data_IF_620669492902
#
_entry.id   IF_620669492902
#
_cell.length_a   1.000
_cell.length_b   1.000
_cell.length_c   1.000
_cell.angle_alpha   90.00
_cell.angle_beta   90.00
_cell.angle_gamma   90.00
#
_symmetry.space_group_name_H-M   'P 1'
#
loop_
_entity.id
_entity.type
_entity.pdbx_description
1 polymer ?
#
# COMPACT_ATOMS: atom_id res chain seq x y z
N UNK A 1 20.18 13.15 8.01
CA UNK A 1 19.82 13.23 6.72
C UNK A 1 18.47 13.33 7.20
N UNK A 2 17.35 14.30 6.37
CA UNK A 2 16.16 14.06 6.58
C UNK A 2 15.97 13.70 5.26
N UNK A 3 14.52 12.47 4.92
CA UNK A 3 13.59 12.10 4.04
C UNK A 3 12.05 12.80 3.78
N UNK A 4 12.13 13.48 3.19
CA UNK A 4 10.84 13.77 2.58
C UNK A 4 9.93 12.96 1.53
N UNK A 5 8.80 12.07 1.84
CA UNK A 5 8.09 11.78 1.31
C UNK A 5 7.06 12.48 0.61
N UNK A 6 6.50 12.69 -0.83
CA UNK A 6 5.60 13.41 -0.70
C UNK A 6 4.19 12.85 -1.97
N UNK A 7 3.34 13.26 -2.36
CA UNK A 7 2.28 12.72 -3.12
C UNK A 7 2.11 13.73 -4.17
N UNK A 8 1.80 13.36 -5.09
CA UNK A 8 1.75 14.32 -6.30
C UNK A 8 0.02 13.62 -7.00
N UNK A 9 -0.32 14.93 -7.94
CA UNK A 9 -1.26 14.77 -8.30
C UNK A 9 -2.06 13.06 -8.97
N UNK A 10 -0.61 12.47 -9.32
CA UNK A 10 -1.49 10.98 -9.71
C UNK A 10 -1.49 10.17 -8.80
N UNK A 11 -1.18 10.37 -7.33
CA UNK A 11 -1.88 9.22 -6.52
C UNK A 11 -2.86 9.31 -6.03
N UNK A 12 -4.08 9.86 -6.62
CA UNK A 12 -5.36 10.05 -6.79
C UNK A 12 -5.48 9.10 -8.07
N UNK A 13 -4.66 9.01 -9.24
CA UNK A 13 -5.24 7.23 -10.25
C UNK A 13 -4.95 5.90 -9.80
N UNK A 14 -3.81 5.71 -8.42
CA UNK A 14 -3.55 4.63 -7.59
C UNK A 14 -5.41 4.12 -6.86
N UNK A 15 -6.54 5.27 -6.96
CA UNK A 15 -7.66 4.48 -6.24
C UNK A 15 -8.11 3.49 -6.59
N UNK A 16 -8.59 2.41 -5.95
CA UNK A 16 -9.27 2.56 -4.59
C UNK A 16 -8.62 2.41 -3.52
N UNK A 17 -7.16 1.98 -4.28
CA UNK A 17 -6.32 1.56 -2.87
C UNK A 17 -5.54 2.59 -2.59
N UNK A 18 -5.28 3.63 -3.12
CA UNK A 18 -4.57 4.73 -2.14
C UNK A 18 -5.81 6.01 -1.54
N UNK A 19 -6.71 5.39 -1.57
CA UNK A 19 -8.43 6.76 -1.68
C UNK A 19 -8.23 7.13 -0.01
N UNK A 20 -7.92 5.83 0.70
CA UNK A 20 -7.54 6.29 2.20
C UNK A 20 -6.79 6.25 3.10
N UNK A 21 -5.50 6.09 2.35
CA UNK A 21 -4.11 6.23 2.72
C UNK A 21 -3.41 6.82 1.76
N UNK A 22 -2.29 6.96 1.86
CA UNK A 22 -0.49 7.17 1.46
C UNK A 22 -0.46 6.41 0.46
N UNK A 23 -0.16 6.72 -0.51
CA UNK A 23 0.40 5.60 -1.34
C UNK A 23 1.64 5.18 -1.31
N UNK A 24 2.79 5.53 -0.44
CA UNK A 24 3.83 5.12 -0.03
C UNK A 24 3.33 3.94 1.16
N UNK A 25 2.29 3.88 1.40
CA UNK A 25 2.04 2.72 2.78
C UNK A 25 1.28 1.48 2.22
N UNK A 26 1.24 1.71 1.02
CA UNK A 26 0.70 0.28 0.12
C UNK A 26 1.70 -0.39 0.40
N UNK A 27 1.30 -2.48 0.16
CA UNK A 27 2.45 -2.81 0.44
C UNK A 27 2.71 -3.63 -1.23
N UNK A 28 4.22 -3.69 -1.19
CA UNK A 28 4.82 -4.49 -2.48
C UNK A 28 5.81 -5.65 -1.94
N UNK A 29 5.68 -6.83 -2.51
CA UNK A 29 6.53 -7.65 -2.07
C UNK A 29 5.70 -8.02 -0.29
N UNK A 30 6.37 -8.23 0.65
CA UNK A 30 5.92 -7.66 2.33
C UNK A 30 6.69 -6.61 2.76
N UNK A 31 6.25 -5.39 1.80
CA UNK A 31 6.75 -4.27 2.99
C UNK A 31 6.38 -2.90 2.21
N UNK A 32 6.67 -2.06 2.56
CA UNK A 32 6.13 -0.46 2.15
C UNK A 32 7.00 0.42 1.52
N UNK A 33 6.91 1.56 1.28
CA UNK A 33 7.70 2.41 0.91
C UNK A 33 8.41 3.19 2.00
N UNK A 34 7.39 3.04 2.96
CA UNK A 34 7.72 3.76 4.29
C UNK A 34 8.64 3.15 5.66
N UNK A 35 8.48 2.13 4.86
CA UNK A 35 9.27 0.99 6.11
C UNK A 35 10.79 1.02 5.20
N UNK A 36 10.89 0.64 3.82
CA UNK A 36 12.27 0.71 3.16
C UNK A 36 13.05 2.31 3.45
N UNK A 37 12.35 3.12 3.85
CA UNK A 37 12.86 4.50 3.59
C UNK A 37 13.16 5.03 5.10
N UNK A 38 12.81 3.99 6.16
CA UNK A 38 12.94 4.55 7.75
C UNK A 38 14.94 4.60 7.84
N UNK A 39 15.65 3.76 6.79
CA UNK A 39 17.07 3.54 7.28
C UNK A 39 17.88 5.14 6.73
N UNK A 40 17.08 5.95 5.92
CA UNK A 40 17.42 6.81 5.11
C UNK A 40 17.51 8.24 5.82
N UNK A 41 17.17 8.12 7.24
CA UNK A 41 16.92 8.99 8.38
C UNK A 41 15.64 9.37 8.73
N UNK A 42 15.61 10.66 9.44
CA UNK A 42 13.66 11.04 9.78
C UNK A 42 13.72 11.05 8.41
N UNK A 43 11.57 10.75 8.56
CA UNK A 43 10.72 10.72 7.96
C UNK A 43 9.94 11.74 7.94
N UNK A 44 10.16 12.92 6.95
CA UNK A 44 8.96 13.87 6.76
C UNK A 44 7.71 13.31 5.46
N UNK A 45 6.47 13.64 5.74
CA UNK A 45 5.90 13.52 4.88
C UNK A 45 4.82 14.51 4.38
N UNK A 46 4.82 14.53 2.88
CA UNK A 46 3.77 15.99 2.20
C UNK A 46 2.63 15.46 1.91
N UNK A 47 1.66 14.75 2.03
CA UNK A 47 0.48 14.26 2.07
C UNK A 47 -0.69 15.22 1.42
N UNK A 48 -1.38 14.36 0.87
CA UNK A 48 -3.02 15.04 0.46
C UNK A 48 -3.69 15.58 1.25
N UNK A 49 -4.59 16.71 1.61
CA UNK A 49 -4.72 17.72 2.75
C UNK A 49 -5.52 16.45 4.02
N UNK A 50 -6.57 15.39 3.38
CA UNK A 50 -7.07 15.00 4.10
C UNK A 50 -6.53 13.53 4.61
N UNK A 51 -5.38 12.83 4.30
CA UNK A 51 -4.14 12.19 5.03
C UNK A 51 -3.45 12.95 5.96
N UNK A 52 -3.30 14.20 5.01
CA UNK A 52 -2.45 15.08 7.03
C UNK A 52 -3.72 15.48 7.92
N UNK A 53 -4.26 15.81 7.50
CA UNK A 53 -5.19 15.94 8.75
C UNK A 53 -5.16 15.05 9.60
N UNK A 54 -6.20 13.69 8.69
CA UNK A 54 -5.83 12.26 9.71
C UNK A 54 -4.93 11.85 10.27
N UNK A 55 -3.80 11.97 10.27
CA UNK A 55 -2.38 12.02 10.44
C UNK A 55 -2.20 13.14 11.98
N UNK A 56 -2.28 13.95 11.48
CA UNK A 56 -2.56 14.96 12.51
C UNK A 56 -3.24 14.80 13.94
N UNK A 57 -4.24 14.39 13.83
CA UNK A 57 -5.26 14.04 14.48
C UNK A 57 -5.26 12.81 15.47
N UNK A 58 -4.41 11.89 14.68
CA UNK A 58 -4.15 10.67 15.28
C UNK A 58 -2.64 10.70 16.51
N UNK A 59 -1.75 11.59 16.05
CA UNK A 59 -0.60 11.83 16.34
C UNK A 59 -0.39 11.53 18.23
N UNK A 60 0.50 10.65 18.06
CA UNK A 60 0.77 9.75 19.55
C UNK A 60 -0.45 8.69 20.13
N UNK A 61 -1.72 8.49 19.47
CA UNK A 61 -2.47 8.13 20.25
C UNK A 61 -2.43 6.27 19.37
N UNK A 62 -2.36 6.26 18.58
CA UNK A 62 -2.11 5.01 18.06
C UNK A 62 -2.08 4.50 15.83
N UNK A 63 -1.54 3.80 16.12
CA UNK A 63 -0.91 3.47 14.54
C UNK A 63 -2.33 3.77 13.66
N UNK A 64 -2.20 4.16 12.42
CA UNK A 64 -3.49 4.37 11.15
C UNK A 64 -3.98 3.06 10.88
N UNK A 65 -5.38 3.32 10.51
CA UNK A 65 -5.92 2.49 10.19
C UNK A 65 -5.59 1.49 8.99
N UNK A 66 -4.58 1.61 8.36
CA UNK A 66 -4.03 0.84 7.54
C UNK A 66 -2.71 0.36 8.36
N UNK A 67 -2.66 0.31 8.94
CA UNK A 67 -1.29 -0.36 10.19
C UNK A 67 0.06 0.84 9.72
N UNK A 68 0.99 -0.13 9.85
CA UNK A 68 2.63 0.48 9.31
C UNK A 68 3.12 1.48 10.55
N UNK A 69 4.45 1.59 10.63
CA UNK A 69 4.76 3.18 11.74
C UNK A 69 3.93 3.93 11.85
N UNK A 70 4.09 4.22 13.57
CA UNK A 70 3.10 5.19 13.82
C UNK A 70 4.03 6.49 13.08
N UNK A 71 3.52 7.38 12.52
CA UNK A 71 3.95 8.80 11.97
C UNK A 71 3.85 9.11 13.50
N UNK A 72 5.28 10.01 14.13
CA UNK A 72 5.69 10.83 14.67
C UNK A 72 5.22 12.42 14.75
N UNK A 73 4.53 12.88 15.57
CA UNK A 73 3.68 13.82 14.95
C UNK A 73 4.58 15.03 14.56
N UNK A 74 5.44 14.68 14.84
CA UNK A 74 6.65 15.99 14.17
C UNK A 74 7.18 15.42 12.84
N UNK A 75 6.31 14.66 12.11
CA UNK A 75 6.94 14.48 11.03
C UNK A 75 5.92 14.91 9.89
N UNK A 76 4.82 15.44 10.56
CA UNK A 76 3.97 16.06 9.93
C UNK A 76 3.76 17.45 8.78
N UNK A 77 5.18 18.01 9.92
CA UNK A 77 4.94 19.55 9.16
C UNK A 77 6.41 19.75 8.36
N UNK A 78 6.76 20.55 7.50
CA UNK A 78 7.89 20.86 7.17
C UNK A 78 8.16 21.63 8.50
N UNK A 79 9.05 21.86 9.34
CA UNK A 79 9.08 22.14 10.68
C UNK A 79 9.65 23.84 9.99
N UNK A 80 9.32 24.73 10.27
CA UNK A 80 9.45 26.15 10.23
C UNK A 80 10.64 26.14 11.51
N UNK A 81 11.89 25.93 10.81
CA UNK A 81 13.24 25.79 11.65
C UNK A 81 12.53 25.48 13.19
N UNK A 82 12.65 23.80 12.73
CA UNK A 82 13.14 23.00 13.83
C UNK A 82 14.59 22.66 14.90
N UNK A 83 14.96 23.55 15.80
CA UNK A 83 16.64 23.29 16.28
C UNK A 83 17.13 22.19 16.46
N UNK A 84 18.05 22.14 15.61
CA UNK A 84 19.29 20.51 15.44
C UNK A 84 19.94 20.82 16.78
N UNK A 85 20.32 19.40 16.59
CA UNK A 85 21.14 19.27 18.04
C UNK A 85 22.46 19.83 16.93
N UNK A 86 23.60 20.53 18.09
CA UNK A 86 24.86 21.39 17.66
C UNK A 86 25.72 20.89 17.09
N UNK A 87 25.56 19.32 16.91
CA UNK A 87 26.72 18.77 16.97
C UNK A 87 27.04 17.84 15.91
N UNK A 88 26.33 17.99 14.60
CA UNK A 88 26.48 17.34 13.29
C UNK A 88 26.18 18.50 12.46
N UNK A 89 27.20 19.89 12.35
CA UNK A 89 27.18 20.77 11.14
C UNK A 89 28.43 19.90 10.32
N UNK A 90 28.31 19.26 9.58
CA UNK A 90 28.96 18.82 8.72
C UNK A 90 29.28 19.81 8.08
N UNK A 91 30.46 20.09 6.94
CA UNK A 91 30.94 21.33 5.52
C UNK A 91 29.75 21.13 4.67
N UNK A 92 28.88 20.47 4.61
CA UNK A 92 27.57 20.55 3.85
C UNK A 92 26.57 20.81 4.27
N UNK A 93 25.82 21.72 3.76
CA UNK A 93 24.67 22.18 3.92
C UNK A 93 23.51 20.84 4.05
N UNK A 94 22.23 21.02 4.92
CA UNK A 94 21.49 19.55 5.47
C UNK A 94 20.67 18.83 4.00
N UNK A 95 21.32 18.40 3.83
CA UNK A 95 20.95 16.88 2.35
C UNK A 95 19.79 16.92 3.13
N UNK A 96 18.65 16.89 1.83
CA UNK A 96 17.44 16.23 2.19
C UNK A 96 17.18 15.47 0.64
N UNK A 97 16.81 14.32 1.34
CA UNK A 97 16.37 13.32 0.22
C UNK A 97 14.81 13.46 0.10
N UNK A 98 14.30 13.96 -1.15
CA UNK A 98 13.35 13.83 -1.63
C UNK A 98 12.40 12.86 -2.13
N UNK A 99 11.34 12.11 -1.86
CA UNK A 99 11.41 10.48 -2.65
C UNK A 99 9.32 10.64 -3.17
N UNK A 100 8.86 10.42 -3.99
CA UNK A 100 7.30 10.19 -4.93
C UNK A 100 6.91 9.41 -3.73
N UNK A 101 5.78 9.16 -3.24
CA UNK A 101 5.22 8.56 -2.58
C UNK A 101 4.93 7.24 -3.47
N UNK A 102 4.70 7.35 -4.93
CA UNK A 102 4.40 6.47 -5.36
C UNK A 102 5.58 5.47 -6.10
N UNK A 103 6.77 5.25 -5.71
CA UNK A 103 8.04 4.72 -6.08
C UNK A 103 8.01 3.45 -5.73
N UNK A 104 8.15 2.80 -6.32
CA UNK A 104 8.26 0.83 -6.23
C UNK A 104 9.32 0.97 -4.83
N UNK A 105 8.25 0.21 -3.55
CA UNK A 105 10.08 -0.46 -2.97
C UNK A 105 10.77 -1.34 -3.02
N UNK A 106 11.28 -1.53 -4.55
CA UNK A 106 12.07 -2.67 -5.02
C UNK A 106 13.62 -2.70 -4.62
N UNK A 107 14.18 -3.69 -4.40
CA UNK A 107 15.74 -4.03 -4.32
C UNK A 107 16.57 -2.60 -4.81
N UNK A 108 16.23 -2.97 -6.10
CA UNK A 108 17.18 -1.55 -7.56
C UNK A 108 16.23 -0.27 -7.00
N UNK A 109 15.19 -0.04 -6.97
CA UNK A 109 14.62 1.33 -6.46
C UNK A 109 15.33 1.82 -5.09
N UNK A 110 15.72 1.02 -4.33
CA UNK A 110 16.49 1.49 -3.25
C UNK A 110 17.87 1.62 -3.20
N UNK A 111 18.47 0.57 -4.14
CA UNK A 111 19.57 0.61 -4.60
C UNK A 111 20.43 2.46 -4.54
N UNK A 112 19.57 2.49 -5.66
CA UNK A 112 19.24 3.96 -6.86
C UNK A 112 19.46 4.93 -5.33
N UNK A 113 18.25 4.51 -4.40
CA UNK A 113 18.19 6.04 -3.67
C UNK A 113 19.58 5.92 -2.74
N UNK A 114 19.70 4.68 -2.50
CA UNK A 114 21.21 5.05 -1.90
C UNK A 114 22.58 5.38 -2.54
N UNK A 115 22.49 5.17 -3.74
CA UNK A 115 23.75 5.55 -4.44
C UNK A 115 23.50 6.66 -4.91
N UNK A 116 22.40 7.65 -5.32
CA UNK A 116 22.40 9.55 -5.02
C UNK A 116 22.10 9.45 -3.63
N UNK A 117 22.24 9.08 -2.80
CA UNK A 117 22.48 9.90 -1.36
C UNK A 117 23.84 9.92 -0.79
N UNK A 118 24.91 8.47 -1.30
CA UNK A 118 26.23 8.39 -0.72
C UNK A 118 27.14 9.42 -2.05
N UNK A 119 26.67 9.85 -3.36
CA UNK A 119 27.43 10.41 -4.37
C UNK A 119 27.00 12.14 -3.99
N UNK A 120 26.25 11.99 -3.36
CA UNK A 120 26.32 13.93 -2.60
C UNK A 120 25.51 14.61 -3.47
N UNK A 121 25.54 14.16 -5.11
CA UNK A 121 25.19 15.13 -5.55
C UNK A 121 23.69 15.98 -6.04
N UNK A 122 23.54 17.47 -5.86
CA UNK A 122 22.54 17.59 -6.12
C UNK A 122 21.62 17.56 -7.37
N UNK A 123 20.53 16.74 -7.29
CA UNK A 123 19.97 16.71 -8.89
C UNK A 123 18.46 16.18 -8.74
N UNK A 124 17.74 15.51 -10.03
CA UNK A 124 16.40 15.39 -9.74
C UNK A 124 16.78 13.63 -10.68
N UNK A 125 15.70 12.49 -9.92
CA UNK A 125 15.41 11.36 -10.87
C UNK A 125 14.11 11.37 -11.41
N UNK A 126 14.21 12.06 -12.47
CA UNK A 126 12.37 11.56 -13.24
C UNK A 126 12.07 10.57 -14.45
N UNK A 127 11.29 10.21 -14.17
CA UNK A 127 10.14 9.39 -15.30
C UNK A 127 9.57 10.42 -15.95
N UNK A 128 8.93 9.71 -17.65
CA UNK A 128 8.09 10.14 -18.33
C UNK A 128 6.88 11.24 -17.59
N UNK A 129 6.60 11.03 -16.65
CA UNK A 129 4.99 11.09 -15.65
C UNK A 129 5.10 11.95 -14.97
N UNK A 130 6.78 11.95 -14.18
CA UNK A 130 6.83 12.76 -13.08
C UNK A 130 8.40 12.67 -11.69
N UNK A 131 8.78 13.27 -11.12
CA UNK A 131 9.62 13.23 -10.48
C UNK A 131 10.13 12.54 -9.94
N UNK A 132 10.56 11.47 -9.63
CA UNK A 132 10.28 10.08 -8.99
C UNK A 132 11.27 10.46 -7.56
N UNK A 133 12.82 10.74 -7.61
CA UNK A 133 13.26 11.28 -6.19
C UNK A 133 14.02 12.94 -6.36
N UNK A 134 14.55 13.18 -5.50
CA UNK A 134 15.73 14.38 -5.56
C UNK A 134 16.19 14.58 -4.30
N UNK A 135 18.01 14.84 -4.73
CA UNK A 135 18.15 15.24 -3.44
C UNK A 135 18.84 16.89 -3.43
N UNK A 136 18.48 17.61 -2.32
CA UNK A 136 17.87 18.78 -2.56
C UNK A 136 19.06 19.37 -1.32
N UNK A 137 19.75 20.56 -1.10
CA UNK A 137 20.46 21.09 -0.28
C UNK A 137 19.72 22.59 0.37
N UNK A 138 18.64 22.02 1.25
CA UNK A 138 17.99 22.79 2.23
C UNK A 138 18.64 24.06 3.23
N UNK A 139 18.62 25.18 2.73
CA UNK A 139 19.10 25.89 3.83
C UNK A 139 18.14 26.74 5.09
N UNK A 140 18.67 26.87 5.86
CA UNK A 140 18.25 26.83 6.89
C UNK A 140 17.09 28.43 7.32
N UNK A 141 16.86 28.95 6.12
CA UNK A 141 16.30 29.99 5.53
C UNK A 141 14.96 29.95 4.95
N UNK A 142 14.83 28.57 4.62
CA UNK A 142 14.25 28.16 3.28
C UNK A 142 13.95 29.29 2.80
N UNK A 143 14.96 30.23 1.88
CA UNK A 143 14.90 31.10 1.01
C UNK A 143 15.77 30.58 -0.41
N UNK A 144 16.14 29.26 -0.14
CA UNK A 144 17.51 29.03 -1.27
C UNK A 144 16.49 28.57 -2.30
N UNK A 145 17.11 28.58 -3.85
CA UNK A 145 16.63 27.56 -5.34
C UNK A 145 15.83 26.04 -4.59
N UNK A 146 16.74 25.57 -4.10
CA UNK A 146 16.17 24.44 -3.68
C UNK A 146 14.95 24.26 -2.99
N UNK A 147 14.88 25.01 -2.04
CA UNK A 147 13.55 25.48 -1.33
C UNK A 147 12.51 25.76 -2.24
N UNK A 148 12.54 26.27 -3.21
CA UNK A 148 11.69 27.12 -4.41
C UNK A 148 11.22 25.38 -5.36
N UNK A 149 12.21 24.98 -5.51
CA UNK A 149 12.06 23.37 -5.84
C UNK A 149 10.97 22.22 -5.27
N UNK A 150 11.63 22.49 -4.23
CA UNK A 150 10.65 21.77 -3.21
C UNK A 150 9.31 22.01 -3.41
N UNK A 151 8.82 23.45 -3.34
CA UNK A 151 7.75 23.86 -2.86
C UNK A 151 6.83 23.53 -4.47
N UNK A 152 7.35 23.34 -5.59
CA UNK A 152 7.02 23.16 -6.55
C UNK A 152 6.82 21.77 -7.18
N UNK A 153 7.57 20.95 -6.29
CA UNK A 153 7.42 19.63 -6.09
C UNK A 153 5.67 19.20 -5.28
N UNK A 154 6.09 19.94 -4.28
CA UNK A 154 4.54 19.67 -3.23
C UNK A 154 3.55 20.41 -3.96
N UNK A 155 3.66 21.35 -4.49
CA UNK A 155 2.41 21.72 -6.01
C UNK A 155 1.98 21.01 -6.67
N UNK A 156 2.85 19.37 -7.20
CA UNK A 156 2.54 19.00 -7.98
C UNK A 156 2.81 19.08 -9.31
N UNK A 157 3.22 19.66 -9.45
CA UNK A 157 4.34 20.08 -11.08
C UNK A 157 4.54 19.38 -11.91
N UNK A 158 3.66 19.15 -13.21
CA UNK A 158 3.92 18.31 -14.22
C UNK A 158 5.44 17.85 -14.63
N UNK A 159 5.85 16.81 -15.55
CA UNK A 159 7.09 16.59 -15.88
C UNK A 159 7.68 17.19 -16.51
N UNK A 160 6.60 17.73 -17.28
CA UNK A 160 6.79 19.14 -18.56
C UNK A 160 8.03 19.87 -18.25
N UNK A 161 7.32 20.62 -17.05
CA UNK A 161 7.91 21.67 -16.00
C UNK A 161 9.09 21.77 -15.59
N UNK A 162 9.39 20.30 -15.06
CA UNK A 162 10.63 19.88 -14.77
C UNK A 162 12.07 20.45 -15.63
N UNK A 163 12.00 20.03 -16.87
CA UNK A 163 13.27 21.01 -17.59
C UNK A 163 13.48 22.37 -17.18
N UNK A 164 12.34 23.39 -17.26
CA UNK A 164 13.08 24.56 -17.23
C UNK A 164 13.48 24.73 -15.49
N UNK A 165 12.71 24.19 -14.87
CA UNK A 165 13.28 24.13 -12.89
C UNK A 165 14.57 23.99 -13.05
N UNK A 166 15.55 22.61 -14.12
CA UNK A 166 16.50 21.93 -13.77
C UNK A 166 17.73 23.12 -14.14
N UNK A 167 17.44 23.82 -15.50
CA UNK A 167 17.81 25.05 -16.42
C UNK A 167 17.89 26.37 -14.96
N UNK A 168 17.24 26.74 -14.64
CA UNK A 168 16.61 27.61 -13.34
C UNK A 168 17.73 27.66 -11.81
N UNK A 169 17.18 26.16 -11.71
CA UNK A 169 18.09 26.44 -10.33
C UNK A 169 19.77 25.03 -10.60
N UNK A 170 20.16 25.34 -11.33
CA UNK A 170 21.38 24.45 -11.64
C UNK A 170 21.33 23.45 -10.94
N UNK A 171 20.38 22.34 -10.99
CA UNK A 171 20.24 20.91 -11.18
C UNK A 171 20.26 19.91 -12.35
N UNK A 172 21.08 18.66 -12.25
CA UNK A 172 21.72 17.88 -12.42
C UNK A 172 20.22 16.58 -13.28
N UNK A 173 19.83 16.07 -14.19
CA UNK A 173 19.36 15.17 -13.99
C UNK A 173 20.08 14.11 -13.72
N UNK A 174 19.85 13.37 -12.74
CA UNK A 174 21.03 12.15 -12.42
C UNK A 174 19.71 10.63 -13.38
N UNK A 175 21.79 10.07 -13.45
CA UNK A 175 20.79 8.74 -15.06
C UNK A 175 20.92 7.95 -14.06
N UNK A 176 19.81 7.85 -13.29
CA UNK A 176 18.98 6.79 -12.21
C UNK A 176 17.66 6.32 -13.05
N UNK A 177 17.90 5.00 -12.62
CA UNK A 177 15.91 4.64 -12.79
C UNK A 177 15.73 4.29 -11.57
N UNK A 178 14.22 4.45 -11.47
CA UNK A 178 13.38 4.29 -10.33
C UNK A 178 12.16 3.87 -10.47
N UNK A 179 11.14 2.66 -10.55
CA UNK A 179 10.19 2.03 -10.86
C UNK A 179 9.21 3.29 -9.77
N UNK A 180 8.03 3.68 -10.81
CA UNK A 180 6.78 4.27 -10.12
C UNK A 180 5.44 3.71 -10.50
N UNK A 181 4.27 3.90 -9.57
CA UNK A 181 2.68 3.59 -9.79
C UNK A 181 2.26 4.28 -10.73
N UNK A 182 1.57 4.23 -11.53
CA UNK A 182 0.83 4.81 -12.86
C UNK A 182 -0.72 4.65 -12.39
N UNK A 183 -0.69 3.08 -12.56
CA UNK A 183 -2.12 2.35 -12.08
C UNK A 183 -2.46 1.35 -10.87
N UNK A 184 -3.13 1.23 -10.13
CA UNK A 184 -3.52 0.46 -9.37
C UNK A 184 -3.15 -0.72 -9.60
N UNK A 185 -3.31 -1.42 -10.70
CA UNK A 185 -3.45 -2.65 -11.07
C UNK A 185 -1.74 -3.13 -11.16
N UNK A 186 -0.54 -2.18 -11.54
CA UNK A 186 0.73 -2.40 -11.12
C UNK A 186 1.36 -2.59 -9.78
N UNK A 187 0.69 -2.37 -8.98
CA UNK A 187 0.84 -3.18 -7.62
C UNK A 187 0.88 -4.49 -7.74
N UNK A 188 -0.37 -5.25 -8.36
CA UNK A 188 -0.49 -6.48 -8.55
C UNK A 188 1.26 -6.63 -9.05
N UNK A 189 1.41 -5.96 -10.10
CA UNK A 189 2.74 -6.48 -11.28
C UNK A 189 3.79 -6.37 -10.39
N UNK A 190 4.29 -5.57 -10.26
CA UNK A 190 5.17 -5.16 -9.04
C UNK A 190 5.45 -5.85 -7.79
N UNK A 191 4.12 -6.12 -6.94
CA UNK A 191 4.42 -7.16 -6.19
C UNK A 191 4.90 -8.84 -6.39
N UNK A 192 3.94 -9.04 -7.39
CA UNK A 192 5.01 -10.42 -8.08
C UNK A 192 6.45 -10.34 -8.00
N UNK A 193 7.02 -9.35 -8.71
CA UNK A 193 8.46 -9.50 -9.14
C UNK A 193 8.94 -9.29 -7.69
N UNK A 194 8.72 -8.40 -7.02
CA UNK A 194 9.59 -7.78 -5.51
C UNK A 194 9.36 -8.98 -4.76
N UNK A 195 8.16 -9.83 -4.51
CA UNK A 195 8.13 -10.64 -3.52
C UNK A 195 9.30 -11.39 -3.05
N UNK A 196 9.72 -12.47 -3.98
CA UNK A 196 10.53 -13.46 -3.25
C UNK A 196 12.33 -12.42 -2.83
N UNK A 197 12.55 -11.32 -3.45
CA UNK A 197 13.55 -10.22 -3.22
C UNK A 197 13.67 -10.03 -2.12
N UNK A 198 11.81 -9.43 -1.89
CA UNK A 198 11.98 -8.60 -0.18
C UNK A 198 11.60 -9.74 0.72
N UNK A 199 12.00 -11.47 0.80
CA UNK A 199 11.82 -12.39 1.55
C UNK A 199 13.27 -12.62 1.97
N UNK A 200 13.79 -12.95 0.73
CA UNK A 200 15.62 -12.64 0.77
C UNK A 200 15.85 -11.75 2.04
N UNK A 201 15.62 -10.38 1.97
CA UNK A 201 16.33 -9.52 2.69
C UNK A 201 15.83 -9.63 4.11
N UNK A 202 14.69 -10.07 4.19
CA UNK A 202 14.08 -10.81 5.35
C UNK A 202 14.43 -11.50 6.48
N UNK A 203 14.70 -12.68 5.44
CA UNK A 203 15.85 -14.03 5.78
C UNK A 203 17.06 -13.42 6.41
N UNK A 204 18.00 -12.45 5.26
CA UNK A 204 18.81 -11.91 5.77
C UNK A 204 19.00 -11.03 7.33
N UNK A 205 18.43 -11.20 7.89
CA UNK A 205 18.15 -10.11 9.38
C UNK A 205 18.55 -11.09 10.21
N UNK A 206 18.36 -12.18 10.28
CA UNK A 206 18.35 -13.90 11.00
C UNK A 206 17.72 -14.09 12.20
N UNK A 207 16.29 -12.88 11.94
CA UNK A 207 15.99 -13.31 13.04
C UNK A 207 14.10 -14.61 12.71
N UNK A 208 14.93 -15.52 11.80
CA UNK A 208 13.81 -16.38 11.48
C UNK A 208 14.45 -18.26 12.20
N UNK A 209 13.88 -19.03 11.84
CA UNK A 209 15.14 -20.15 12.42
C UNK A 209 13.61 -20.90 11.00
N UNK A 210 14.54 -21.95 10.30
CA UNK A 210 13.63 -23.18 9.26
C UNK A 210 13.45 -23.96 10.05
N UNK A 211 12.13 -24.07 10.62
CA UNK A 211 11.30 -25.01 11.07
C UNK A 211 10.73 -26.16 10.38
N UNK A 212 11.09 -26.40 8.93
CA UNK A 212 11.03 -27.25 7.91
C UNK A 212 11.74 -27.42 6.75
N UNK A 213 12.00 -27.60 5.52
CA UNK A 213 12.46 -26.88 4.60
C UNK A 213 11.80 -26.49 3.37
N UNK A 214 12.66 -24.71 3.70
CA UNK A 214 11.95 -23.73 2.78
C UNK A 214 10.84 -23.03 3.91
N UNK A 215 10.06 -23.45 5.12
CA UNK A 215 9.25 -22.73 6.35
C UNK A 215 10.37 -22.02 7.14
N UNK A 216 10.19 -20.75 7.30
CA UNK A 216 11.06 -19.51 8.01
C UNK A 216 10.21 -19.34 8.80
N UNK A 217 10.03 -19.40 10.33
CA UNK A 217 9.36 -18.85 11.12
C UNK A 217 10.22 -18.09 12.47
N UNK A 218 9.50 -17.01 12.36
CA UNK A 218 9.76 -15.67 13.70
C UNK A 218 9.82 -16.38 14.87
N UNK A 219 10.07 -15.89 15.82
CA UNK A 219 9.62 -15.91 17.26
C UNK A 219 7.99 -15.94 17.52
N UNK A 220 7.71 -16.77 18.53
CA UNK A 220 6.43 -16.74 19.08
C UNK A 220 5.57 -17.21 17.19
N UNK A 221 5.85 -17.48 16.46
CA UNK A 221 4.80 -18.18 15.37
C UNK A 221 4.31 -19.61 16.10
N UNK A 222 3.08 -19.53 15.75
CA UNK A 222 2.73 -21.50 15.50
C UNK A 222 1.89 -21.72 14.49
N UNK A 223 3.02 -23.05 14.39
CA UNK A 223 2.70 -23.81 13.42
C UNK A 223 1.82 -24.98 13.41
N UNK A 224 0.94 -25.71 12.88
CA UNK A 224 0.42 -27.14 13.32
C UNK A 224 1.17 -28.18 12.70
N UNK A 225 1.42 -29.03 12.83
CA UNK A 225 1.91 -30.47 12.58
C UNK A 225 2.12 -30.92 11.31
N UNK A 226 0.39 -30.84 10.65
CA UNK A 226 -0.10 -31.36 9.49
C UNK A 226 -0.10 -30.09 8.47
N UNK A 227 0.92 -29.04 9.21
CA UNK A 227 0.67 -27.96 8.00
C UNK A 227 1.73 -28.91 6.67
N UNK A 228 1.44 -28.49 5.42
CA UNK A 228 2.03 -29.23 4.09
C UNK A 228 2.76 -27.80 3.81
N UNK A 229 4.13 -27.92 3.37
CA UNK A 229 4.92 -27.07 2.64
C UNK A 229 4.94 -27.46 1.40
N UNK A 230 4.38 -27.00 0.01
CA UNK A 230 5.14 -27.69 -1.47
C UNK A 230 6.05 -27.24 -2.24
N UNK A 231 6.53 -25.67 -1.87
CA UNK A 231 7.33 -25.02 -1.83
C UNK A 231 7.82 -23.75 -1.88
N UNK A 232 9.36 -23.59 -0.89
CA UNK A 232 9.93 -22.21 -0.40
C UNK A 232 10.30 -20.95 -0.93
N UNK A 233 10.50 -20.12 -0.61
CA UNK A 233 10.50 -19.91 1.07
C UNK A 233 8.64 -19.61 1.11
N UNK A 234 8.65 -20.02 2.87
CA UNK A 234 7.67 -19.66 2.83
C UNK A 234 7.85 -18.66 4.58
N UNK A 235 7.65 -17.50 4.69
CA UNK A 235 8.14 -16.60 5.48
C UNK A 235 6.96 -16.56 6.77
N UNK A 236 7.03 -16.67 7.99
CA UNK A 236 5.84 -16.43 8.74
C UNK A 236 6.09 -15.81 10.19
N UNK A 237 5.75 -14.44 10.15
CA UNK A 237 5.89 -13.43 11.30
C UNK A 237 5.37 -13.62 12.68
N UNK A 238 6.31 -13.21 14.06
CA UNK A 238 5.47 -13.13 15.38
C UNK A 238 4.38 -13.07 15.84
N UNK A 239 3.74 -14.23 16.18
CA UNK A 239 2.26 -14.75 16.49
C UNK A 239 1.47 -14.47 15.58
N UNK A 240 1.86 -14.94 14.16
CA UNK A 240 1.16 -15.89 13.40
C UNK A 240 0.83 -17.28 13.70
N UNK A 241 -0.67 -17.57 13.55
CA UNK A 241 -1.07 -18.89 13.35
C UNK A 241 -1.30 -19.87 12.37
N UNK A 242 -0.96 -20.98 12.36
CA UNK A 242 -1.07 -21.74 11.20
C UNK A 242 -2.14 -23.12 11.20
N UNK A 243 -2.94 -22.88 11.06
CA UNK A 243 -3.88 -23.97 11.61
C UNK A 243 -3.36 -25.57 10.50
N UNK A 244 -4.08 -26.66 11.50
CA UNK A 244 -3.50 -28.05 10.66
C UNK A 244 -4.37 -28.46 9.20
N UNK A 245 -3.58 -28.81 8.39
CA UNK A 245 -3.81 -29.09 7.11
C UNK A 245 -3.91 -28.26 6.04
N UNK A 246 -2.88 -27.47 6.51
CA UNK A 246 -3.02 -26.34 5.51
C UNK A 246 -2.01 -26.25 4.44
N UNK A 247 -1.79 -25.90 3.27
CA UNK A 247 -0.91 -26.13 2.31
C UNK A 247 -0.13 -24.91 1.75
N UNK A 248 0.85 -24.64 1.82
CA UNK A 248 1.63 -23.50 1.48
C UNK A 248 2.76 -23.29 0.46
N UNK A 249 2.28 -22.46 -0.43
CA UNK A 249 3.12 -23.06 -1.85
C UNK A 249 3.86 -21.11 -1.74
N UNK A 250 5.38 -21.48 -1.70
CA UNK A 250 6.45 -19.92 -2.01
C UNK A 250 6.66 -19.96 -3.39
N UNK A 251 7.11 -18.37 -3.29
CA UNK A 251 7.30 -17.18 -2.51
C UNK A 251 6.31 -16.87 -2.02
N UNK A 252 6.12 -16.88 -0.38
CA UNK A 252 4.84 -16.33 0.45
C UNK A 252 5.15 -15.82 1.97
N UNK A 253 4.12 -14.79 2.08
CA UNK A 253 4.82 -14.05 3.36
C UNK A 253 3.40 -13.73 4.13
N UNK A 254 3.56 -14.48 5.49
CA UNK A 254 2.29 -14.06 6.67
C UNK A 254 2.77 -13.43 7.42
N UNK A 255 2.04 -12.39 7.67
CA UNK A 255 2.65 -10.90 8.33
C UNK A 255 1.79 -11.45 9.91
N UNK A 256 2.34 -10.33 10.81
CA UNK A 256 2.34 -10.67 12.08
C UNK A 256 1.03 -10.77 12.94
N UNK A 257 0.77 -11.77 13.57
CA UNK A 257 -0.22 -11.93 14.40
C UNK A 257 -1.58 -12.48 13.63
N UNK A 258 -0.92 -13.02 11.92
CA UNK A 258 -2.52 -13.53 11.24
C UNK A 258 -2.30 -14.82 11.36
N UNK A 259 -3.91 -14.99 11.29
CA UNK A 259 -4.26 -16.46 11.33
C UNK A 259 -4.70 -17.03 10.01
N UNK A 260 -4.46 -18.65 10.04
CA UNK A 260 -4.74 -19.36 8.65
C UNK A 260 -5.52 -20.55 9.04
N UNK A 261 -6.97 -20.86 8.83
CA UNK A 261 -7.50 -21.44 8.88
C UNK A 261 -7.49 -22.93 8.66
N UNK A 262 -8.00 -23.70 9.52
CA UNK A 262 -7.29 -25.57 8.76
C UNK A 262 -7.86 -25.34 7.06
N UNK A 263 -7.15 -26.44 6.59
CA UNK A 263 -7.30 -26.58 5.06
C UNK A 263 -7.48 -25.47 3.98
N UNK A 264 -6.55 -24.16 4.78
CA UNK A 264 -6.28 -23.05 3.25
C UNK A 264 -5.05 -23.72 2.72
N UNK A 265 -5.32 -23.08 1.76
CA UNK A 265 -4.54 -23.27 0.39
C UNK A 265 -3.71 -21.94 0.07
N UNK A 266 -2.81 -21.52 1.01
CA UNK A 266 -1.88 -19.90 0.27
C UNK A 266 -0.87 -20.55 -0.42
N UNK A 267 -0.74 -19.87 -1.96
CA UNK A 267 -0.18 -20.02 -3.45
C UNK A 267 1.28 -19.27 -3.14
N UNK A 268 1.30 -19.50 -4.17
CA UNK A 268 2.80 -18.52 -4.15
C UNK A 268 2.49 -17.29 -4.88
N UNK A 269 3.19 -16.32 -4.15
CA UNK A 269 3.19 -14.75 -5.33
C UNK A 269 1.91 -14.00 -4.07
N UNK A 270 1.98 -14.95 -3.15
CA UNK A 270 0.95 -14.01 -1.81
C UNK A 270 1.43 -13.37 -1.09
N UNK A 271 0.86 -12.10 -0.35
CA UNK A 271 1.19 -11.75 0.98
C UNK A 271 0.25 -11.39 1.81
N UNK A 272 0.10 -12.06 2.97
CA UNK A 272 -0.98 -11.40 3.74
C UNK A 272 -0.10 -10.89 5.37
N UNK A 273 -0.87 -9.12 4.99
CA UNK A 273 -0.73 -8.39 6.32
C UNK A 273 -0.55 -9.05 7.63
N UNK A 274 -0.45 -8.04 8.39
CA UNK A 274 -0.42 -7.92 9.88
C UNK A 274 -1.84 -8.60 10.18
N UNK A 275 -2.12 -8.92 10.93
CA UNK A 275 -3.86 -9.25 11.61
C UNK A 275 -4.91 -9.61 10.56
N UNK A 276 -4.44 -10.41 9.74
CA UNK A 276 -5.54 -11.08 9.14
C UNK A 276 -6.25 -12.02 9.38
N UNK A 277 -7.31 -12.56 8.90
CA UNK A 277 -7.67 -14.07 8.96
C UNK A 277 -7.90 -14.60 7.78
N UNK A 278 -7.46 -15.81 7.57
CA UNK A 278 -7.55 -16.05 5.90
C UNK A 278 -7.82 -18.00 5.97
N UNK A 279 -8.56 -18.39 4.87
CA UNK A 279 -9.32 -19.43 4.89
C UNK A 279 -9.71 -19.69 3.43
N UNK A 280 -9.66 -21.01 2.37
CA UNK A 280 -9.61 -21.57 1.39
C UNK A 280 -8.74 -21.34 0.82
N UNK A 281 -8.58 -20.55 -0.84
CA UNK A 281 -7.48 -20.83 -1.75
C UNK A 281 -7.11 -19.08 -2.34
N UNK A 282 -6.10 -18.94 -1.79
CA UNK A 282 -4.98 -17.24 -2.14
C UNK A 282 -4.20 -17.82 -3.14
N UNK A 283 -4.17 -17.10 -4.12
CA UNK A 283 -3.10 -16.64 -5.10
C UNK A 283 -2.45 -15.63 -5.79
N UNK A 284 -1.16 -15.15 -5.53
CA UNK A 284 -0.37 -14.30 -6.39
C UNK A 284 -1.49 -13.18 -6.06
N UNK A 285 -1.29 -13.09 -4.23
CA UNK A 285 -2.31 -11.64 -3.71
C UNK A 285 -2.13 -10.72 -2.80
N UNK A 286 -2.22 -9.66 -2.61
CA UNK A 286 -1.96 -9.11 -1.60
C UNK A 286 -2.92 -8.88 -0.76
N UNK A 287 -2.99 -9.33 0.86
CA UNK A 287 -3.90 -8.38 1.82
C UNK A 287 -3.61 -7.55 2.47
N UNK A 288 -3.94 -6.32 2.80
CA UNK A 288 -3.58 -5.27 3.81
C UNK A 288 -3.91 -5.47 5.10
N UNK A 289 -3.53 -5.09 5.94
CA UNK A 289 -3.87 -5.22 7.63
C UNK A 289 -4.95 -5.51 7.85
N UNK A 290 -5.20 -5.75 9.34
CA UNK A 290 -6.83 -6.23 9.27
C UNK A 290 -7.78 -6.83 8.67
N UNK A 291 -7.65 -7.15 7.24
CA UNK A 291 -8.25 -7.95 6.77
C UNK A 291 -8.73 -9.67 6.56
N UNK A 292 -10.03 -9.74 6.50
CA UNK A 292 -10.40 -11.39 6.28
C UNK A 292 -10.81 -11.80 5.29
N UNK A 293 -10.26 -12.78 4.75
CA UNK A 293 -11.18 -14.06 3.95
C UNK A 293 -10.87 -14.95 4.81
N UNK A 294 -11.91 -15.10 5.74
CA UNK A 294 -11.41 -16.94 7.06
C UNK A 294 -12.16 -17.61 6.13
N UNK A 295 -12.82 -17.73 5.32
CA UNK A 295 -14.07 -18.92 4.39
C UNK A 295 -13.42 -19.66 3.27
N UNK A 296 -13.79 -20.64 2.93
CA UNK A 296 -13.71 -21.05 0.89
C UNK A 296 -13.92 -19.73 0.27
N UNK A 297 -13.65 -19.96 -1.04
CA UNK A 297 -13.56 -19.83 -1.99
C UNK A 297 -12.63 -19.10 -2.50
N UNK A 298 -12.39 -18.14 -3.48
CA UNK A 298 -11.03 -18.00 -4.17
C UNK A 298 -10.23 -16.69 -4.42
N UNK A 299 -9.32 -16.27 -3.88
CA UNK A 299 -8.77 -14.63 -4.19
C UNK A 299 -7.59 -15.07 -4.94
N UNK A 300 -7.90 -14.46 -6.38
CA UNK A 300 -6.36 -14.23 -6.97
C UNK A 300 -6.22 -13.45 -7.82
N UNK A 301 -4.40 -12.75 -8.03
CA UNK A 301 -4.09 -11.58 -8.50
C UNK A 301 -4.89 -10.97 -8.11
N UNK A 302 -5.36 -10.35 -6.81
CA UNK A 302 -5.81 -9.56 -6.32
C UNK A 302 -4.98 -8.50 -4.97
N UNK A 303 -5.28 -7.33 -5.19
CA UNK A 303 -4.78 -6.27 -4.26
C UNK A 303 -6.02 -5.83 -2.98
N UNK A 304 -5.85 -6.20 -1.61
CA UNK A 304 -6.98 -6.39 -0.85
C UNK A 304 -6.70 -5.17 0.29
N UNK A 305 -7.23 -3.94 0.26
CA UNK A 305 -6.99 -2.63 1.33
C UNK A 305 -7.19 -3.50 2.87
N UNK A 306 -6.96 -2.28 3.72
CA UNK A 306 -6.99 -2.89 5.17
C UNK A 306 -8.61 -2.77 5.62
N UNK A 307 -8.55 -3.29 6.47
CA UNK A 307 -10.28 -3.81 7.09
C UNK A 307 -11.39 -4.29 5.98
N UNK A 308 -10.80 -5.11 5.24
CA UNK A 308 -11.58 -5.76 4.21
C UNK A 308 -12.26 -6.83 4.97
N UNK A 309 -13.49 -7.38 4.44
CA UNK A 309 -14.23 -8.57 5.08
C UNK A 309 -14.74 -9.18 3.54
N UNK A 310 -14.36 -10.22 3.62
CA UNK A 310 -14.61 -10.72 2.10
C UNK A 310 -15.22 -11.94 3.25
N UNK A 311 -16.73 -12.36 2.72
CA UNK A 311 -17.66 -13.24 3.09
C UNK A 311 -16.84 -14.78 2.83
N UNK A 312 -18.23 -15.70 3.20
CA UNK A 312 -17.81 -17.35 2.72
C UNK A 312 -18.51 -17.10 1.05
N UNK A 313 -17.58 -18.17 0.07
CA UNK A 313 -17.91 -18.18 -0.84
C UNK A 313 -17.63 -17.14 -2.18
N UNK A 314 -16.75 -16.13 -1.52
CA UNK A 314 -17.19 -15.15 -2.59
C UNK A 314 -15.32 -15.39 -3.21
N UNK A 315 -15.73 -15.36 -4.55
CA UNK A 315 -14.97 -15.75 -5.59
C UNK A 315 -14.36 -14.32 -6.26
N UNK A 316 -13.05 -14.03 -6.86
CA UNK A 316 -12.60 -13.23 -7.77
C UNK A 316 -12.08 -14.09 -9.19
N UNK A 317 -12.62 -13.94 -10.24
CA UNK A 317 -12.41 -14.40 -11.59
C UNK A 317 -11.13 -13.56 -11.52
N UNK A 318 -9.51 -14.26 -12.14
CA UNK A 318 -8.23 -13.88 -12.24
C UNK A 318 -8.07 -13.71 -13.71
N UNK A 319 -8.86 -14.98 -14.55
CA UNK A 319 -8.85 -15.34 -15.69
C UNK A 319 -9.93 -14.84 -17.05
N UNK A 320 -9.60 -14.61 -17.98
CA UNK A 320 -10.86 -13.81 -18.86
C UNK A 320 -11.54 -15.39 -19.43
N UNK A 321 -12.65 -15.61 -19.36
CA UNK A 321 -12.68 -16.85 -20.40
C UNK A 321 -12.56 -16.48 -21.74
N UNK A 322 -12.35 -15.85 -22.13
CA UNK A 322 -11.60 -15.69 -23.80
C UNK A 322 -9.69 -15.66 -23.47
N UNK A 323 -9.35 -15.74 -22.70
CA UNK A 323 -7.99 -15.46 -22.28
C UNK A 323 -6.97 -14.57 -22.66
N UNK A 324 -7.94 -13.90 -23.26
CA UNK A 324 -7.34 -12.46 -23.66
C UNK A 324 -6.51 -11.43 -22.68
N UNK A 325 -5.74 -10.25 -23.14
CA UNK A 325 -5.54 -9.46 -22.08
C UNK A 325 -6.69 -8.96 -20.95
N UNK A 326 -6.63 -8.93 -19.81
CA UNK A 326 -7.75 -7.66 -18.80
C UNK A 326 -7.45 -6.32 -18.94
N UNK A 327 -8.46 -5.43 -18.91
CA UNK A 327 -8.73 -3.65 -19.17
C UNK A 327 -8.97 -3.50 -18.01
N UNK A 328 -8.44 -2.69 -17.27
CA UNK A 328 -9.22 -1.98 -15.64
C UNK A 328 -9.95 -0.92 -16.26
N UNK A 329 -11.35 -0.93 -15.49
CA UNK A 329 -12.01 0.30 -15.80
C UNK A 329 -11.40 1.37 -15.37
N UNK A 330 -11.16 2.55 -15.82
CA UNK A 330 -10.92 3.59 -15.73
C UNK A 330 -11.84 4.33 -14.71
N UNK A 331 -11.49 5.04 -13.98
CA UNK A 331 -12.76 6.15 -12.95
C UNK A 331 -13.89 6.97 -14.10
N UNK A 332 -15.31 6.57 -13.76
CA UNK A 332 -16.41 7.45 -14.75
C UNK A 332 -15.84 7.96 -15.11
N UNK A 333 -15.63 8.88 -16.21
CA UNK A 333 -15.50 10.10 -16.86
C UNK A 333 -13.99 10.93 -17.09
N UNK A 334 -13.08 9.34 -16.89
CA UNK A 334 -11.88 9.39 -17.08
C UNK A 334 -11.95 9.64 -18.47
N UNK A 335 -10.80 10.22 -19.05
CA UNK A 335 -10.62 9.89 -20.70
C UNK A 335 -10.52 8.73 -21.26
N UNK A 336 -9.27 8.26 -20.85
CA UNK A 336 -8.93 6.69 -20.75
C UNK A 336 -10.42 6.02 -21.25
N UNK A 337 -11.18 5.95 -20.51
CA UNK A 337 -12.24 5.00 -20.23
C UNK A 337 -11.67 3.69 -19.86
N UNK A 338 -10.65 2.71 -20.24
CA UNK A 338 -10.67 1.47 -19.95
C UNK A 338 -8.81 1.87 -20.24
N UNK A 339 -8.06 0.84 -19.15
CA UNK A 339 -6.80 0.97 -18.86
C UNK A 339 -6.15 -0.37 -19.68
N UNK A 340 -5.45 -0.46 -20.72
CA UNK A 340 -4.65 -1.97 -20.64
C UNK A 340 -3.61 -2.01 -20.06
N UNK A 341 -3.88 -2.74 -19.33
CA UNK A 341 -2.59 -3.96 -18.41
C UNK A 341 -1.57 -4.78 -18.89
N UNK A 342 -1.74 -5.27 -19.60
CA UNK A 342 -0.32 -6.08 -20.37
C UNK A 342 -0.62 -7.61 -19.60
N UNK A 343 -2.29 -7.57 -18.68
CA UNK A 343 -1.96 -9.03 -17.77
C UNK A 343 -2.87 -9.48 -18.26
N UNK A 344 -2.52 -11.09 -18.71
CA UNK A 344 -3.67 -12.05 -18.69
C UNK A 344 -3.81 -12.95 -17.22
N UNK A 345 -3.57 -12.49 -16.14
CA UNK A 345 -4.20 -12.94 -14.92
C UNK A 345 -4.29 -11.05 -14.15
N UNK A 346 -5.31 -11.36 -13.79
CA UNK A 346 -5.52 -10.00 -13.04
C UNK A 346 -6.90 -10.14 -12.18
N UNK A 347 -7.00 -10.22 -11.20
CA UNK A 347 -8.33 -10.31 -9.90
C UNK A 347 -8.95 -9.30 -9.89
N UNK A 348 -8.91 -8.72 -8.37
CA UNK A 348 -9.50 -7.12 -7.83
C UNK A 348 -8.92 -6.48 -7.32
N UNK A 349 -8.82 -5.18 -7.56
CA UNK A 349 -8.29 -4.07 -6.55
C UNK A 349 -9.45 -3.87 -5.87
N UNK A 350 -9.34 -3.99 -4.58
CA UNK A 350 -10.36 -4.01 -3.30
C UNK A 350 -9.91 -2.92 -2.22
N UNK A 351 -10.51 -1.74 -1.92
CA UNK A 351 -9.88 -0.24 -1.65
C UNK A 351 -10.36 -0.80 0.12
N UNK A 352 -10.15 -0.07 0.79
CA UNK A 352 -10.49 -0.30 2.15
C UNK A 352 -11.69 0.06 2.72
N UNK A 353 -11.55 -0.62 3.58
CA UNK A 353 -13.19 -0.87 4.71
C UNK A 353 -14.58 -1.88 3.39
N UNK A 354 -14.04 -2.47 2.06
CA UNK A 354 -14.72 -2.82 1.50
C UNK A 354 -15.40 -4.12 2.62
N UNK A 355 -16.73 -4.50 1.77
CA UNK A 355 -17.41 -5.93 2.38
C UNK A 355 -17.92 -6.45 1.25
N UNK A 356 -17.79 -8.15 1.17
CA UNK A 356 -18.73 -8.66 0.65
C UNK A 356 -19.75 -9.64 1.07
N UNK A 357 -20.87 -9.63 0.76
CA UNK A 357 -21.72 -10.64 0.57
C UNK A 357 -21.16 -12.21 0.52
N UNK A 358 -21.87 -12.84 1.19
CA UNK A 358 -21.79 -14.46 1.12
C UNK A 358 -22.07 -14.78 -0.62
N UNK A 359 -21.07 -15.14 -1.44
CA UNK A 359 -21.43 -15.95 -3.13
C UNK A 359 -21.14 -14.87 -4.10
N UNK A 360 -20.43 -14.03 -3.38
CA UNK A 360 -19.93 -12.83 -4.16
C UNK A 360 -19.52 -13.35 -5.27
N UNK A 361 -19.50 -13.10 -6.70
CA UNK A 361 -18.58 -13.31 -7.90
C UNK A 361 -18.08 -11.79 -8.21
N UNK A 362 -17.02 -11.79 -8.51
CA UNK A 362 -16.52 -10.63 -8.68
C UNK A 362 -15.48 -10.95 -10.06
N UNK A 363 -15.86 -10.13 -10.91
CA UNK A 363 -14.95 -10.40 -12.58
C UNK A 363 -13.42 -9.76 -12.59
N UNK A 364 -12.89 -10.02 -13.39
CA UNK A 364 -11.46 -9.98 -13.66
C UNK A 364 -11.23 -8.50 -13.53
N UNK A 365 -10.25 -7.70 -13.18
CA UNK A 365 -9.51 -6.49 -13.16
C UNK A 365 -10.71 -5.41 -12.21
N UNK A 366 -12.25 -6.17 -11.68
CA UNK A 366 -12.97 -5.62 -11.36
C UNK A 366 -11.92 -4.41 -10.33
N UNK A 367 -12.56 -3.03 -10.03
CA UNK A 367 -12.17 -1.92 -9.01
C UNK A 367 -13.21 -1.61 -7.93
N UNK A 368 -12.88 -2.14 -6.82
CA UNK A 368 -14.36 -1.97 -5.84
C UNK A 368 -13.61 -0.99 -5.04
N UNK A 369 -14.35 0.65 -4.82
CA UNK A 369 -14.00 1.24 -4.31
C UNK A 369 -14.27 1.24 -2.30
N UNK A 370 -13.54 2.18 -1.82
CA UNK A 370 -13.64 2.21 -0.24
C UNK A 370 -14.74 2.20 0.76
N UNK A 371 -14.93 1.21 1.61
CA UNK A 371 -15.79 1.61 2.38
C UNK A 371 -17.56 0.85 1.86
N UNK A 372 -17.32 0.35 -0.07
CA UNK A 372 -18.11 -0.31 -0.48
C UNK A 372 -18.77 -1.66 -0.08
N UNK A 373 -20.00 -1.85 -0.30
CA UNK A 373 -20.61 -3.48 0.59
C UNK A 373 -21.27 -3.66 -1.00
N UNK A 374 -20.49 -4.97 -1.71
CA UNK A 374 -20.94 -5.59 -3.12
C UNK A 374 -21.68 -7.03 -2.21
N UNK A 375 -22.77 -7.69 -3.32
CA UNK A 375 -23.33 -8.81 -3.32
C UNK A 375 -23.39 -9.39 -4.38
N UNK A 376 -23.35 -10.50 -4.58
CA UNK A 376 -23.88 -11.34 -6.05
C UNK A 376 -23.04 -11.01 -7.05
N UNK A 377 -23.89 -10.91 -8.63
CA UNK A 377 -22.05 -10.65 -9.40
C UNK A 377 -22.05 -9.15 -9.32
N UNK A 378 -20.46 -8.77 -9.00
CA UNK A 378 -20.39 -7.61 -9.00
C UNK A 378 -19.97 -6.70 -10.55
N UNK A 379 -20.44 -5.70 -10.07
CA UNK A 379 -20.02 -4.71 -12.03
C UNK A 379 -18.54 -4.66 -11.98
N UNK A 380 -17.39 -4.17 -12.60
CA UNK A 380 -16.33 -4.22 -13.06
C UNK A 380 -15.33 -2.68 -12.19
N UNK A 381 -16.27 -1.85 -11.83
CA UNK A 381 -16.30 -0.86 -10.88
C UNK A 381 -17.33 -0.46 -9.90
N UNK A 382 -17.00 -0.34 -9.26
CA UNK A 382 -18.10 0.17 -7.85
C UNK A 382 -17.83 1.15 -7.08
N UNK A 383 -17.92 1.89 -7.01
CA UNK A 383 -17.91 3.30 -6.59
C UNK A 383 -17.98 3.28 -4.82
N UNK A 384 -16.76 3.89 -4.56
CA UNK A 384 -16.51 3.71 -3.08
C UNK A 384 -17.94 4.34 -2.60
N UNK A 385 -18.25 3.92 -1.08
CA UNK A 385 -19.56 4.33 -0.07
C UNK A 385 -20.78 3.60 -0.84
N UNK A 386 -20.69 2.50 -1.87
CA UNK A 386 -21.86 1.90 -2.46
C UNK A 386 -22.05 0.88 -2.14
N UNK A 387 -23.40 0.42 -1.79
CA UNK A 387 -23.95 -0.66 -1.22
C UNK A 387 -24.66 -1.28 -2.20
N UNK A 388 -24.63 -2.54 -3.37
CA UNK A 388 -25.53 -2.87 -3.59
C UNK A 388 -25.96 -4.01 -3.23
N UNK A 389 -25.89 -4.30 -1.58
CA UNK A 389 -26.35 -5.53 -1.07
C UNK A 389 -27.73 -4.31 -0.55
N UNK A 390 -29.12 -5.31 -0.97
CA UNK A 390 -30.50 -4.33 -0.94
C UNK A 390 -31.29 -6.08 -0.70
N UNK A 391 -32.56 -5.70 0.44
CA UNK A 391 -32.59 -7.16 1.06
C UNK A 391 -34.13 -6.85 0.22
N UNK A 392 -34.61 -6.13 -0.45
CA UNK A 392 -35.63 -6.40 -1.66
C UNK A 392 -35.24 -6.29 -3.25
N UNK A 393 -33.80 -6.35 -3.68
CA UNK A 393 -33.11 -6.36 -4.62
C UNK A 393 -33.08 -5.24 -5.64
N UNK A 394 -33.00 -3.87 -4.59
CA UNK A 394 -33.17 -2.61 -5.15
C UNK A 394 -31.90 -1.85 -5.80
N UNK A 395 -31.75 -0.65 -6.36
CA UNK A 395 -31.05 -0.18 -6.71
C UNK A 395 -30.00 -0.12 -5.70
N UNK A 396 -28.83 0.25 -6.29
CA UNK A 396 -27.27 0.46 -5.52
C UNK A 396 -27.97 1.81 -4.60
N UNK A 397 -27.75 1.72 -3.00
CA UNK A 397 -27.34 2.70 -2.45
C UNK A 397 -26.50 3.29 -2.20
N UNK A 398 -26.31 4.63 -1.72
CA UNK A 398 -25.14 5.12 -0.98
C UNK A 398 -24.76 5.02 0.34
N UNK A 399 -23.44 4.66 0.76
CA UNK A 399 -23.58 4.61 2.40
C UNK A 399 -23.18 5.81 3.16
N UNK A 400 -23.35 6.37 3.76
CA UNK A 400 -23.01 7.79 4.74
C UNK A 400 -21.80 7.31 5.57
N UNK A 401 -20.73 8.71 5.52
CA UNK A 401 -19.67 8.89 6.49
C UNK A 401 -20.08 7.77 7.81
N UNK A 402 -21.06 8.47 8.44
CA UNK A 402 -21.56 7.41 9.92
C UNK A 402 -22.13 6.41 9.99
N UNK A 403 -22.52 5.82 8.77
CA UNK A 403 -23.12 4.21 8.66
C UNK A 403 -21.52 3.38 8.53
N UNK A 404 -20.44 4.12 7.54
CA UNK A 404 -19.22 3.45 7.69
C UNK A 404 -18.26 3.43 8.82
N UNK A 405 -18.09 4.52 9.48
CA UNK A 405 -17.66 4.78 10.94
C UNK A 405 -18.81 3.82 11.73
N UNK A 406 -19.77 3.03 12.08
CA UNK A 406 -20.47 2.41 12.88
C UNK A 406 -19.98 1.42 12.95
N UNK A 407 -19.83 0.83 11.03
CA UNK A 407 -19.61 -0.79 10.53
C UNK A 407 -18.22 -1.10 10.84
N UNK A 408 -16.95 0.10 11.07
CA UNK A 408 -15.96 -0.14 11.33
C UNK A 408 -16.13 -0.30 12.78
N UNK A 409 -15.84 0.17 13.51
CA UNK A 409 -16.27 0.16 14.91
C UNK A 409 -16.75 -1.22 15.23
N UNK A 410 -17.88 -1.67 15.13
CA UNK A 410 -17.94 -3.28 15.32
C UNK A 410 -17.07 -3.90 14.92
N UNK A 411 -16.04 -3.83 14.03
CA UNK A 411 -15.05 -4.43 13.42
C UNK A 411 -13.93 -4.62 14.41
N UNK A 412 -13.66 -3.65 14.65
CA UNK A 412 -12.17 -2.77 15.28
C UNK A 412 -12.52 -3.32 16.90
N UNK A 413 -13.54 -3.37 17.41
CA UNK A 413 -14.01 -3.50 18.92
C UNK A 413 -13.74 -5.09 18.88
N UNK A 414 -14.40 -6.28 17.64
CA UNK A 414 -13.48 -7.77 17.46
C UNK A 414 -12.17 -7.77 17.81
N UNK A 415 -11.87 -6.97 17.26
CA UNK A 415 -10.11 -6.98 17.35
C UNK A 415 -9.61 -6.51 18.49
N UNK A 416 -9.63 -5.84 19.56
CA UNK A 416 -9.64 -4.68 20.43
C UNK A 416 -9.03 -3.48 20.28
N UNK A 417 -9.47 -2.67 19.28
CA UNK A 417 -9.10 -1.68 18.63
C UNK A 417 -10.18 -1.12 18.71
N UNK A 418 -9.87 0.36 18.98
CA UNK A 418 -10.50 1.56 19.57
C UNK A 418 -11.11 2.29 18.62
N UNK A 419 -12.30 2.90 17.85
CA UNK A 419 -11.99 4.10 16.67
C UNK A 419 -12.21 4.99 17.22
N UNK A 420 -10.96 5.68 16.78
CA UNK A 420 -10.76 7.03 16.77
C UNK A 420 -12.15 8.44 16.34
N UNK A 421 -12.27 9.37 16.73
CA UNK A 421 -12.51 10.75 16.08
C UNK A 421 -11.96 10.88 14.87
N UNK A 422 -10.75 10.88 14.78
CA UNK A 422 -9.75 10.97 13.58
C UNK A 422 -10.29 10.09 12.40
N UNK A 423 -10.60 8.66 12.91
CA UNK A 423 -11.26 7.74 11.69
C UNK A 423 -12.62 8.04 11.72
N UNK A 424 -13.47 8.71 12.15
CA UNK A 424 -15.01 9.31 11.78
C UNK A 424 -14.92 10.49 11.15
N UNK A 425 -13.74 11.01 11.09
CA UNK A 425 -14.03 12.45 10.48
C UNK A 425 -13.24 12.41 8.95
N UNK A 426 -12.40 11.62 9.06
CA UNK A 426 -11.56 10.64 7.55
C UNK A 426 -12.55 10.54 6.75
N UNK A 427 -13.75 9.18 7.08
CA UNK A 427 -14.41 8.32 6.51
C UNK A 427 -15.70 9.32 6.07
N UNK A 428 -15.68 10.49 7.34
CA UNK A 428 -16.96 11.12 7.04
C UNK A 428 -16.45 12.13 5.42
N UNK A 429 -15.19 12.58 5.23
CA UNK A 429 -14.69 13.67 4.31
C UNK A 429 -14.72 12.67 3.08
N UNK A 430 -14.22 11.87 3.16
CA UNK A 430 -14.01 10.00 1.71
C UNK A 430 -15.93 10.37 1.40
N UNK A 431 -16.52 10.23 2.12
CA UNK A 431 -17.97 9.91 1.67
C UNK A 431 -18.83 10.78 1.04
N UNK A 432 -17.90 12.65 1.42
CA UNK A 432 -18.86 13.60 1.04
C UNK A 432 -17.94 13.65 -0.45
N UNK A 433 -17.23 13.20 -0.88
CA UNK A 433 -15.72 13.65 -1.63
C UNK A 433 -16.24 11.97 -2.82
N UNK A 434 -17.00 10.99 -2.75
CA UNK A 434 -17.28 10.06 -3.12
C UNK A 434 -18.18 9.81 -4.57
#
# INVERSE_FOLDING_TARGET
>A
MQTLIFEDALCAQLSPLAAARPACSLSIGSVTLLERLLPFGQLLTSLRPHLRRYLEQLAGTRAPLWGGPAFAADGISIPAAAARPAETQSRYGSLLLVVNARVVPSRESLLTLRSIVEAGHRGIVRTPSAVAAALLHCSPTHDGPDDRLLQMLLAGTAAADTTELLKAHDLVELDAMVDMLEWPHELVSFHELALAGSLAVRLDSGTYAELRPGLFVAPEAHVADEVVVRQGPVVVEAGAEIGPFVCLDGPLWIGPHTKVNPHAWLRAGSAIGAQCRVGGEIEASVMEPFSNKAHDGFLGHSHVGSWVNIAAGTITSNLKVSYGPIRLPARPGHPAGRVETGRQFLGALIGDLAKTGIHTSIPCGATIGVAATVSGNVPAWVEAFTTTLSDDGGLPSRTTGVQAATGLERMMARRGVELLPADRDLLQLLAENA
#
